data_IF_793740436308
#
_entry.id   IF_793740436308
#
_cell.length_a   1.000
_cell.length_b   1.000
_cell.length_c   1.000
_cell.angle_alpha   90.00
_cell.angle_beta   90.00
_cell.angle_gamma   90.00
#
_symmetry.space_group_name_H-M   'P 1'
#
loop_
_entity.id
_entity.type
_entity.pdbx_description
1 polymer ?
#
# COMPACT_ATOMS: atom_id res chain seq x y z
N UNK A 1 4.89 -4.73 21.35
CA UNK A 1 5.04 -4.88 20.00
C UNK A 1 3.60 -4.27 19.10
N UNK A 2 3.82 -3.56 18.37
CA UNK A 2 2.62 -2.85 17.54
C UNK A 2 1.92 -3.88 16.54
N UNK A 3 1.10 -4.21 16.49
CA UNK A 3 0.44 -5.22 15.36
C UNK A 3 -0.49 -4.51 14.80
N UNK A 4 -0.55 -4.37 13.98
CA UNK A 4 -1.01 -2.57 12.73
C UNK A 4 -1.72 -3.86 11.96
N UNK A 5 -3.06 -3.79 11.67
CA UNK A 5 -3.59 -4.25 10.87
C UNK A 5 -4.06 -3.63 9.70
N UNK A 6 -3.63 -3.99 8.54
CA UNK A 6 -3.94 -3.11 7.37
C UNK A 6 -5.56 -3.99 6.69
N UNK A 7 -6.48 -2.52 7.18
CA UNK A 7 -7.74 -2.82 6.29
C UNK A 7 -7.93 -1.91 5.15
N UNK A 8 -8.67 -2.90 4.50
CA UNK A 8 -9.17 -2.37 2.64
C UNK A 8 -9.67 -1.21 2.72
N UNK A 9 -10.33 -1.12 3.78
CA UNK A 9 -10.98 0.25 3.96
C UNK A 9 -10.39 1.44 5.06
N UNK A 10 -9.56 2.34 4.56
CA UNK A 10 -9.24 3.11 5.44
C UNK A 10 -9.79 4.67 4.90
N UNK A 11 -9.87 4.66 5.81
CA UNK A 11 -11.14 6.28 5.63
C UNK A 11 -9.51 7.36 6.78
N UNK A 12 -8.96 8.46 6.39
CA UNK A 12 -8.00 9.08 6.44
C UNK A 12 -9.56 10.49 6.83
N UNK A 13 -8.95 11.06 8.30
CA UNK A 13 -9.67 12.21 8.63
C UNK A 13 -9.36 12.92 8.38
N UNK A 14 -9.85 14.21 7.55
CA UNK A 14 -9.62 15.39 6.86
C UNK A 14 -8.58 16.34 6.73
N UNK A 15 -7.95 16.55 8.65
CA UNK A 15 -6.08 17.01 8.46
C UNK A 15 -5.40 15.98 7.87
N UNK A 16 -5.59 14.41 7.97
CA UNK A 16 -5.08 13.79 7.47
C UNK A 16 -4.78 13.84 6.05
N UNK A 17 -5.69 13.77 5.53
CA UNK A 17 -6.34 14.40 4.29
C UNK A 17 -5.28 14.95 3.41
N UNK A 18 -4.86 16.18 4.12
CA UNK A 18 -4.54 17.55 3.38
C UNK A 18 -2.68 16.63 3.46
N UNK A 19 -2.21 16.43 4.48
CA UNK A 19 -0.93 15.68 4.94
C UNK A 19 -0.79 13.49 3.83
N UNK A 20 -1.45 13.18 3.92
CA UNK A 20 -1.63 12.05 2.64
C UNK A 20 -1.25 12.61 1.52
N UNK A 21 -1.64 13.28 1.04
CA UNK A 21 -1.79 14.53 -0.46
C UNK A 21 -0.10 14.48 -1.35
N UNK A 22 0.32 15.01 0.41
CA UNK A 22 1.59 15.38 -0.05
C UNK A 22 2.59 14.11 0.06
N UNK A 23 2.36 13.26 0.88
CA UNK A 23 3.11 11.55 0.96
C UNK A 23 3.82 11.01 -0.28
N UNK A 24 5.00 11.19 -0.40
CA UNK A 24 6.02 10.61 -1.56
C UNK A 24 6.20 9.17 -1.27
N UNK A 25 5.94 8.62 -0.23
CA UNK A 25 6.72 7.19 0.03
C UNK A 25 5.98 6.40 1.44
N UNK A 26 5.78 5.66 2.01
CA UNK A 26 5.50 4.43 2.73
C UNK A 26 6.25 3.33 2.57
N UNK A 27 7.42 3.33 3.96
CA UNK A 27 8.72 2.33 4.28
C UNK A 27 7.63 2.03 5.57
N UNK A 28 7.34 0.63 5.79
CA UNK A 28 6.77 -0.11 6.88
C UNK A 28 7.41 -1.62 6.89
N UNK A 29 8.54 -1.79 5.82
CA UNK A 29 9.52 -2.98 6.13
C UNK A 29 9.96 -3.49 7.20
N UNK A 30 9.90 -4.76 7.58
CA UNK A 30 10.56 -5.77 8.61
C UNK A 30 9.08 -5.41 10.35
N UNK A 31 8.05 -5.40 9.66
CA UNK A 31 7.02 -5.16 10.82
C UNK A 31 6.32 -6.42 10.68
N UNK A 32 4.98 -6.81 11.98
CA UNK A 32 4.55 -7.37 12.01
C UNK A 32 3.00 -7.15 11.79
N UNK A 33 2.62 -6.48 10.27
CA UNK A 33 1.26 -5.96 9.94
C UNK A 33 0.75 -7.35 8.96
N UNK A 34 -0.80 -7.39 9.46
CA UNK A 34 -1.80 -8.46 8.75
C UNK A 34 -2.67 -8.06 8.11
N UNK A 35 -3.48 -8.76 7.37
CA UNK A 35 -4.52 -8.52 6.75
C UNK A 35 -3.74 -8.11 5.31
N UNK A 36 -4.96 -7.22 4.45
CA UNK A 36 -4.62 -7.07 3.13
C UNK A 36 -4.38 -5.59 2.82
N UNK A 37 -3.31 -5.68 1.42
CA UNK A 37 -3.17 -4.77 1.22
C UNK A 37 -4.33 -3.44 1.12
N UNK A 38 -4.07 -1.93 1.27
CA UNK A 38 -5.91 -1.17 1.70
C UNK A 38 -6.00 -1.13 0.32
N UNK A 39 -6.98 -1.04 -0.46
CA UNK A 39 -7.44 -0.64 -1.79
C UNK A 39 -7.20 1.44 -2.08
N UNK A 40 -7.48 1.49 -0.73
CA UNK A 40 -7.90 3.13 -0.84
C UNK A 40 -6.33 4.24 -1.00
N UNK A 41 -5.32 3.38 -1.15
CA UNK A 41 -4.35 4.37 -1.02
C UNK A 41 -4.18 4.76 -2.40
N UNK A 42 -5.21 4.07 -3.21
CA UNK A 42 -4.62 5.51 -5.04
C UNK A 42 -4.93 6.63 -5.88
N UNK A 43 -5.58 7.11 -4.50
CA UNK A 43 -5.36 8.92 -4.77
C UNK A 43 -4.72 9.81 -4.04
N UNK A 44 -3.14 9.00 -3.59
CA UNK A 44 -1.94 9.79 -3.58
C UNK A 44 -1.52 10.41 -4.46
N UNK A 45 -1.28 11.44 -5.03
CA UNK A 45 -0.47 12.40 -6.89
C UNK A 45 0.84 12.37 -6.39
N UNK A 46 1.11 12.21 -5.53
CA UNK A 46 2.44 12.04 -4.85
C UNK A 46 2.98 11.08 -4.74
N UNK A 47 2.96 10.15 -4.39
CA UNK A 47 3.28 8.78 -3.88
C UNK A 47 4.52 8.12 -5.02
N UNK A 48 5.32 8.21 -4.59
CA UNK A 48 6.60 7.23 -5.80
C UNK A 48 7.14 6.11 -5.25
N UNK A 49 6.55 5.59 -3.96
CA UNK A 49 6.98 4.12 -3.78
C UNK A 49 6.01 3.41 -2.23
N UNK A 50 6.00 2.61 -2.53
CA UNK A 50 5.53 1.54 -0.94
C UNK A 50 6.46 0.38 -0.81
N UNK A 51 7.08 0.43 0.46
CA UNK A 51 7.56 -0.71 1.27
C UNK A 51 6.98 -1.46 2.19
N UNK A 52 6.28 -2.54 1.84
CA UNK A 52 5.96 -3.37 2.96
C UNK A 52 6.39 -5.13 2.72
N UNK A 53 7.38 -5.23 2.25
CA UNK A 53 8.47 -6.65 2.51
C UNK A 53 8.65 -6.74 4.13
N UNK A 54 8.56 -7.70 4.22
CA UNK A 54 8.79 -8.50 5.34
C UNK A 54 8.31 -8.57 6.39
N UNK A 55 6.49 -8.80 6.05
CA UNK A 55 5.04 -8.36 7.34
C UNK A 55 4.75 -9.99 6.50
N UNK A 56 3.15 -9.77 7.29
CA UNK A 56 2.74 -11.39 7.15
C UNK A 56 1.41 -10.71 5.98
N UNK A 57 0.99 -9.95 5.22
CA UNK A 57 0.25 -9.33 4.45
C UNK A 57 -0.30 -10.72 3.89
N UNK A 58 -1.49 -10.48 3.37
CA UNK A 58 -2.34 -11.89 2.90
C UNK A 58 -3.23 -11.03 1.08
N UNK A 59 -3.19 -11.84 0.71
CA UNK A 59 -4.33 -11.67 -0.23
C UNK A 59 -3.69 -11.47 -1.52
N UNK A 60 -4.38 -10.34 -2.26
CA UNK A 60 -4.08 -10.05 -3.66
C UNK A 60 -3.87 -8.45 -3.64
N UNK A 61 -2.99 -8.16 -5.03
CA UNK A 61 -2.54 -6.77 -5.34
C UNK A 61 -3.72 -5.94 -5.99
N UNK A 62 -4.48 -5.19 -5.03
CA UNK A 62 -5.47 -4.29 -5.62
C UNK A 62 -5.42 -3.78 -6.95
N UNK A 63 -6.59 -4.17 -8.09
CA UNK A 63 -6.26 -3.35 -9.59
C UNK A 63 -6.08 -1.64 -9.42
N UNK A 64 -6.49 -1.27 -8.47
CA UNK A 64 -6.47 0.24 -8.27
C UNK A 64 -5.49 0.75 -7.94
N UNK A 65 -3.91 -0.18 -7.64
CA UNK A 65 -2.79 0.33 -7.73
C UNK A 65 -2.05 0.85 -8.83
N UNK A 66 -2.90 0.24 -9.67
CA UNK A 66 -2.68 0.50 -11.17
C UNK A 66 -3.09 2.17 -11.83
N UNK A 67 -4.04 2.66 -10.43
CA UNK A 67 -4.20 3.99 -10.77
C UNK A 67 -3.75 5.14 -10.23
N UNK A 68 -2.25 4.68 -9.39
CA UNK A 68 -1.84 5.65 -8.55
C UNK A 68 -1.32 6.76 -9.97
N UNK A 69 -0.68 7.77 -9.34
CA UNK A 69 0.36 8.53 -10.04
C UNK A 69 1.23 7.90 -11.31
N UNK A 70 1.23 8.60 -12.48
CA UNK A 70 2.71 8.07 -13.17
C UNK A 70 3.71 8.53 -12.51
N UNK A 71 4.12 8.53 -10.94
CA UNK A 71 5.05 9.21 -10.52
C UNK A 71 5.53 8.43 -9.71
N UNK A 72 4.26 6.95 -9.18
CA UNK A 72 4.70 5.99 -8.78
C UNK A 72 5.75 4.92 -9.06
N UNK A 73 6.53 4.39 -8.72
CA UNK A 73 7.56 3.69 -9.75
C UNK A 73 7.93 2.31 -8.79
N UNK A 74 7.61 2.07 -7.66
CA UNK A 74 8.04 1.18 -6.80
C UNK A 74 7.31 0.77 -6.03
N UNK A 75 6.75 -0.72 -6.01
CA UNK A 75 6.00 -1.38 -4.93
C UNK A 75 7.06 -2.99 -4.54
N UNK A 76 6.98 -2.77 -3.19
CA UNK A 76 7.83 -3.67 -2.59
C UNK A 76 7.53 -4.75 -1.56
N UNK A 77 7.09 -5.89 -2.06
CA UNK A 77 6.17 -6.72 -1.30
C UNK A 77 6.58 -8.24 -0.50
N UNK A 78 8.02 -8.50 -0.79
CA UNK A 78 8.81 -9.30 -0.25
C UNK A 78 8.81 -10.23 0.93
N UNK A 79 8.93 -11.32 1.54
CA UNK A 79 8.65 -12.02 2.62
C UNK A 79 7.16 -11.71 3.19
N UNK A 80 6.15 -11.85 2.38
CA UNK A 80 4.94 -12.02 2.71
C UNK A 80 4.40 -12.67 2.32
N UNK A 81 2.90 -12.92 3.00
CA UNK A 81 2.35 -14.01 1.86
C UNK A 81 1.00 -13.27 0.84
N UNK A 82 1.24 -12.86 0.43
CA UNK A 82 0.51 -11.90 -0.86
C UNK A 82 0.13 -13.59 -2.00
N UNK A 83 -0.41 -13.49 -2.40
CA UNK A 83 -0.93 -14.49 -3.73
C UNK A 83 -1.91 -13.96 -4.78
N UNK A 84 -2.04 -14.67 -5.48
CA UNK A 84 -3.33 -14.77 -7.20
C UNK A 84 -1.96 -13.43 -8.17
N UNK A 85 -2.43 -12.57 -9.22
CA UNK A 85 -2.15 -12.66 -10.11
C UNK A 85 -1.82 -10.85 -9.69
N UNK A 86 -0.59 -10.87 -10.52
CA UNK A 86 0.05 -9.28 -10.78
C UNK A 86 -0.94 -9.13 -11.47
N UNK A 87 -1.79 -7.43 -11.35
CA UNK A 87 -2.91 -7.06 -12.55
C UNK A 87 -2.37 -6.63 -13.10
N UNK A 88 -2.79 -5.97 -14.32
CA UNK A 88 -2.46 -6.17 -15.93
C UNK A 88 -2.12 -4.07 -15.61
N UNK A 89 -2.83 -3.41 -14.95
CA UNK A 89 -2.89 -2.12 -14.41
C UNK A 89 -1.48 -1.32 -14.00
N UNK A 90 -0.59 -2.39 -13.31
CA UNK A 90 0.56 -2.59 -12.50
C UNK A 90 2.01 -2.82 -13.34
N UNK A 91 1.56 -3.31 -14.89
CA UNK A 91 2.33 -3.88 -15.42
C UNK A 91 2.63 -2.97 -16.74
#
# INVERSE_FOLDING_TARGET
TLQVTLTPHFHPKPSTLAEIKTLSGIALTDNKLTGHLPITLSPLPKLKGIGFDGNQLTGEIPKSYGLFSTLFKVLTLSRNRISGKIPKSLV
#
